data_IF_624775372506
#
_entry.id   IF_624775372506
#
_cell.length_a   1.000
_cell.length_b   1.000
_cell.length_c   1.000
_cell.angle_alpha   90.00
_cell.angle_beta   90.00
_cell.angle_gamma   90.00
#
_symmetry.space_group_name_H-M   'P 1'
#
loop_
_entity.id
_entity.type
_entity.pdbx_description
1 polymer ?
#
# COMPACT_ATOMS: atom_id res chain seq x y z
N UNK A 1 -4.29 49.98 -38.61
CA UNK A 1 -5.04 48.93 -37.43
C UNK A 1 -4.75 49.39 -36.17
N UNK A 2 -5.54 49.61 -35.24
CA UNK A 2 -4.99 49.85 -34.10
C UNK A 2 -4.22 49.00 -33.42
N UNK A 3 -3.41 48.81 -32.94
CA UNK A 3 -2.89 47.86 -31.79
C UNK A 3 -3.32 47.04 -31.10
N UNK A 4 -4.33 47.60 -30.65
CA UNK A 4 -5.56 47.24 -29.73
C UNK A 4 -6.50 46.80 -30.07
N UNK A 5 -6.90 46.75 -31.66
CA UNK A 5 -7.37 45.65 -31.71
C UNK A 5 -6.77 44.36 -32.64
N UNK A 6 -5.46 44.77 -32.87
CA UNK A 6 -4.27 43.44 -33.27
C UNK A 6 -4.25 42.55 -32.12
N UNK A 7 -4.52 43.10 -30.62
CA UNK A 7 -4.38 42.43 -29.54
C UNK A 7 -5.36 41.85 -29.28
N UNK A 8 -6.53 42.39 -28.99
CA UNK A 8 -8.00 41.73 -29.37
C UNK A 8 -8.28 40.46 -30.09
N UNK A 9 -7.78 40.57 -31.28
CA UNK A 9 -8.04 39.66 -32.48
C UNK A 9 -7.31 38.23 -31.74
N UNK A 10 -6.00 38.60 -31.20
CA UNK A 10 -4.81 37.63 -30.58
C UNK A 10 -5.91 36.77 -29.44
N UNK A 11 -5.82 37.46 -28.54
CA UNK A 11 -6.27 36.98 -27.45
C UNK A 11 -8.15 36.33 -27.57
N UNK A 12 -8.86 36.23 -28.90
CA UNK A 12 -9.90 36.01 -29.28
C UNK A 12 -9.49 34.42 -29.62
N UNK A 13 -8.64 34.68 -30.88
CA UNK A 13 -8.06 33.30 -31.66
C UNK A 13 -6.95 31.81 -30.44
N UNK A 14 -6.67 32.90 -29.58
CA UNK A 14 -5.82 31.94 -28.17
C UNK A 14 -6.72 31.11 -27.58
N UNK A 15 -8.25 31.56 -27.07
CA UNK A 15 -9.45 31.20 -26.55
C UNK A 15 -9.95 30.42 -27.33
N UNK A 16 -10.24 30.34 -28.70
CA UNK A 16 -10.93 29.92 -29.34
C UNK A 16 -10.02 28.41 -30.15
N UNK A 17 -8.55 28.73 -29.98
CA UNK A 17 -7.93 27.30 -30.01
C UNK A 17 -7.88 26.42 -28.80
N UNK A 18 -8.06 27.24 -27.27
CA UNK A 18 -8.14 25.88 -26.68
C UNK A 18 -9.44 25.26 -26.71
N UNK A 19 -9.87 26.40 -26.74
CA UNK A 19 -11.86 25.64 -27.06
C UNK A 19 -11.65 24.63 -28.04
N UNK A 20 -10.88 24.83 -29.07
CA UNK A 20 -11.43 24.00 -30.49
C UNK A 20 -10.50 22.79 -29.62
N UNK A 21 -8.84 22.80 -29.34
CA UNK A 21 -8.30 21.70 -28.79
C UNK A 21 -9.06 20.84 -27.66
N UNK A 22 -9.58 21.35 -26.81
CA UNK A 22 -10.61 20.13 -25.90
C UNK A 22 -12.12 19.92 -26.93
N UNK A 23 -12.40 20.99 -27.68
CA UNK A 23 -13.35 20.23 -28.95
C UNK A 23 -13.04 18.59 -28.93
N UNK A 24 -11.81 18.82 -30.27
CA UNK A 24 -10.71 17.91 -30.78
C UNK A 24 -10.69 16.57 -29.68
N UNK A 25 -9.94 17.03 -28.74
CA UNK A 25 -9.56 15.83 -27.60
C UNK A 25 -11.29 15.15 -27.20
N UNK A 26 -12.37 15.83 -27.24
CA UNK A 26 -13.62 15.27 -26.95
C UNK A 26 -14.41 14.70 -27.78
N UNK A 27 -13.90 15.12 -29.26
CA UNK A 27 -14.43 14.36 -30.74
C UNK A 27 -13.45 13.08 -30.67
N UNK A 28 -12.42 13.52 -30.52
CA UNK A 28 -11.18 12.11 -30.66
C UNK A 28 -11.52 11.41 -30.06
N UNK A 29 -12.01 11.37 -28.33
CA UNK A 29 -12.17 10.47 -27.46
C UNK A 29 -13.54 9.95 -27.74
N UNK A 30 -14.53 10.49 -28.01
CA UNK A 30 -15.90 10.55 -28.59
C UNK A 30 -15.79 9.98 -29.96
N UNK A 31 -14.88 9.97 -31.05
CA UNK A 31 -14.78 9.11 -32.18
C UNK A 31 -14.13 7.99 -32.54
N UNK A 32 -13.28 7.67 -31.90
CA UNK A 32 -12.78 6.45 -30.92
C UNK A 32 -13.38 5.85 -30.28
N UNK A 33 -14.45 6.26 -29.55
CA UNK A 33 -15.30 5.51 -28.80
C UNK A 33 -16.87 4.87 -29.92
N UNK A 34 -16.94 6.06 -30.84
CA UNK A 34 -18.01 5.27 -31.81
C UNK A 34 -17.56 4.00 -32.59
N UNK A 35 -16.22 4.23 -33.26
CA UNK A 35 -15.50 3.32 -33.95
C UNK A 35 -15.46 2.29 -33.10
N UNK A 36 -14.77 1.90 -31.79
CA UNK A 36 -14.82 0.56 -30.91
C UNK A 36 -16.39 -0.14 -31.03
N UNK A 37 -17.22 0.95 -30.95
CA UNK A 37 -18.65 0.31 -30.91
C UNK A 37 -19.06 -0.40 -31.91
N UNK A 38 -18.70 0.66 -33.13
CA UNK A 38 -19.05 0.03 -34.47
C UNK A 38 -18.05 -1.31 -35.20
N UNK A 39 -17.04 -1.19 -35.00
CA UNK A 39 -16.18 -2.30 -35.27
C UNK A 39 -16.16 -3.67 -34.50
N UNK A 40 -16.69 -3.70 -32.84
CA UNK A 40 -16.87 -5.05 -32.17
C UNK A 40 -18.47 -5.17 -32.05
N UNK A 41 -19.24 -4.90 -32.39
CA UNK A 41 -20.69 -5.15 -32.53
C UNK A 41 -20.93 -6.94 -32.66
N UNK A 42 -20.39 -7.47 -33.60
CA UNK A 42 -21.07 -8.18 -33.88
C UNK A 42 -20.07 -9.86 -33.41
N UNK A 43 -18.60 -9.27 -32.83
CA UNK A 43 -17.80 -9.88 -32.11
C UNK A 43 -18.13 -10.17 -31.08
N UNK A 44 -18.21 -8.97 -30.24
CA UNK A 44 -18.44 -8.78 -28.43
C UNK A 44 -19.50 -9.52 -28.08
N UNK A 45 -20.65 -9.98 -28.51
CA UNK A 45 -21.59 -11.14 -27.69
C UNK A 45 -20.96 -11.93 -27.02
N UNK A 46 -20.07 -12.91 -27.50
CA UNK A 46 -19.22 -14.04 -26.83
C UNK A 46 -17.89 -13.29 -26.05
N UNK A 47 -17.65 -12.32 -26.03
CA UNK A 47 -16.82 -11.96 -25.49
C UNK A 47 -17.14 -10.91 -24.05
N UNK A 48 -18.02 -10.56 -24.49
CA UNK A 48 -18.93 -9.79 -23.31
C UNK A 48 -19.62 -10.85 -22.30
N UNK A 49 -19.92 -12.04 -22.62
CA UNK A 49 -20.06 -13.28 -22.07
C UNK A 49 -18.88 -13.79 -21.12
N UNK A 50 -17.84 -13.77 -21.51
CA UNK A 50 -16.75 -14.57 -21.21
C UNK A 50 -15.78 -13.51 -20.02
N UNK A 51 -15.38 -12.38 -20.41
CA UNK A 51 -15.05 -10.98 -19.73
C UNK A 51 -16.06 -10.78 -18.61
N UNK A 52 -17.60 -10.79 -18.63
CA UNK A 52 -18.58 -10.89 -17.12
C UNK A 52 -18.39 -12.40 -16.09
N UNK A 53 -18.35 -13.49 -16.94
CA UNK A 53 -17.97 -14.46 -15.94
C UNK A 53 -16.71 -14.88 -15.74
N UNK A 54 -16.02 -13.83 -16.21
CA UNK A 54 -14.49 -13.65 -15.41
C UNK A 54 -15.08 -12.87 -13.96
N UNK A 55 -15.59 -11.74 -14.01
CA UNK A 55 -16.08 -10.85 -12.86
C UNK A 55 -17.44 -11.52 -11.91
N UNK A 56 -17.76 -12.53 -12.28
CA UNK A 56 -19.03 -13.58 -11.63
C UNK A 56 -17.83 -14.32 -10.75
N UNK A 57 -17.05 -14.99 -11.08
CA UNK A 57 -16.19 -15.99 -11.09
C UNK A 57 -14.99 -15.30 -9.86
N UNK A 58 -14.80 -14.22 -10.13
CA UNK A 58 -13.60 -13.68 -9.37
C UNK A 58 -14.22 -13.31 -7.61
N UNK A 59 -15.72 -13.29 -7.28
CA UNK A 59 -16.16 -13.32 -5.70
C UNK A 59 -15.59 -14.74 -5.79
N UNK A 60 -16.60 -16.01 -6.22
CA UNK A 60 -16.34 -17.58 -5.47
C UNK A 60 -14.94 -17.62 -5.54
N UNK A 61 -13.82 -16.59 -6.20
CA UNK A 61 -12.16 -17.51 -6.22
C UNK A 61 -11.86 -16.86 -5.04
N UNK A 62 -12.57 -15.51 -4.81
CA UNK A 62 -11.54 -15.02 -3.47
C UNK A 62 -11.91 -15.28 -2.22
N UNK A 63 -13.33 -16.20 -2.27
CA UNK A 63 -14.39 -16.74 -1.49
C UNK A 63 -13.20 -17.99 -0.65
N UNK A 64 -13.09 -19.06 -2.10
CA UNK A 64 -12.03 -19.97 -1.72
C UNK A 64 -11.06 -19.56 -1.06
N UNK A 65 -10.00 -18.49 -2.34
CA UNK A 65 -8.94 -18.26 -1.63
C UNK A 65 -8.60 -18.21 -0.10
N UNK A 66 -9.61 -17.44 0.87
CA UNK A 66 -10.24 -16.99 2.14
C UNK A 66 -9.64 -18.40 2.79
N UNK A 67 -10.90 -18.83 2.39
CA UNK A 67 -11.23 -20.36 2.94
C UNK A 67 -10.54 -21.66 2.83
N UNK A 68 -9.42 -21.29 2.22
CA UNK A 68 -8.22 -22.17 2.01
C UNK A 68 -6.89 -21.75 2.96
N UNK A 69 -7.00 -20.60 3.57
CA UNK A 69 -6.15 -19.74 4.52
C UNK A 69 -6.94 -19.60 6.09
N UNK A 70 -6.74 -20.93 6.99
CA UNK A 70 -7.62 -20.69 8.14
C UNK A 70 -6.39 -20.15 8.91
N UNK A 71 -5.32 -19.94 8.64
CA UNK A 71 -4.80 -18.83 9.75
C UNK A 71 -5.12 -17.14 9.35
N UNK A 72 -5.85 -17.11 8.09
CA UNK A 72 -6.47 -15.65 8.35
C UNK A 72 -7.72 -15.45 9.59
N UNK A 73 -8.03 -16.50 10.24
CA UNK A 73 -9.34 -16.50 11.05
C UNK A 73 -8.86 -15.90 12.69
N UNK A 74 -7.47 -16.55 12.52
CA UNK A 74 -6.94 -16.26 14.41
C UNK A 74 -5.61 -14.88 13.97
N UNK A 75 -5.97 -13.89 13.04
CA UNK A 75 -5.37 -13.00 13.03
C UNK A 75 -5.43 -11.90 13.94
N UNK A 76 -4.38 -11.37 14.70
CA UNK A 76 -4.64 -10.30 15.50
C UNK A 76 -3.24 -9.29 14.95
N UNK A 77 -3.79 -8.11 15.66
CA UNK A 77 -3.01 -6.65 15.53
C UNK A 77 -3.06 -6.45 14.00
N UNK A 78 -2.04 -6.34 13.61
CA UNK A 78 -1.92 -5.85 11.98
C UNK A 78 -2.65 -6.53 11.05
N UNK A 79 -2.27 -8.07 11.45
CA UNK A 79 -3.33 -8.79 10.57
C UNK A 79 -4.59 -8.66 10.12
N UNK A 80 -5.07 -8.41 11.46
CA UNK A 80 -6.53 -8.28 11.89
C UNK A 80 -7.02 -7.34 10.38
N UNK A 81 -6.03 -5.89 10.31
CA UNK A 81 -6.73 -5.28 9.66
C UNK A 81 -6.25 -5.41 8.44
N UNK A 82 -5.57 -6.48 7.95
CA UNK A 82 -4.91 -7.20 6.70
C UNK A 82 -6.11 -8.03 5.99
N UNK A 83 -6.79 -8.89 6.91
CA UNK A 83 -7.62 -9.75 6.91
C UNK A 83 -8.96 -8.94 6.51
N UNK A 84 -9.33 -7.95 7.37
CA UNK A 84 -10.52 -6.92 6.93
C UNK A 84 -10.78 -6.61 5.81
N UNK A 85 -9.19 -6.37 4.55
CA UNK A 85 -9.15 -5.76 3.57
C UNK A 85 -9.59 -6.71 2.88
N UNK A 86 -9.09 -8.06 3.09
CA UNK A 86 -9.00 -9.19 2.41
C UNK A 86 -10.76 -9.32 1.94
N UNK A 87 -11.53 -9.42 3.35
CA UNK A 87 -12.85 -9.95 3.18
C UNK A 87 -13.88 -8.24 2.72
N UNK A 88 -13.54 -7.17 2.66
CA UNK A 88 -13.94 -6.19 1.97
C UNK A 88 -13.58 -5.95 0.48
N UNK A 89 -12.54 -6.66 0.16
CA UNK A 89 -12.53 -7.26 -1.33
C UNK A 89 -13.44 -8.10 -1.72
N UNK A 90 -13.31 -9.23 -1.00
CA UNK A 90 -14.68 -10.30 -1.51
C UNK A 90 -16.16 -9.40 -1.39
N UNK A 91 -16.39 -8.72 -0.06
CA UNK A 91 -17.52 -8.03 -0.39
C UNK A 91 -18.16 -7.21 -0.94
N UNK A 92 -17.15 -6.78 -1.91
CA UNK A 92 -17.48 -5.32 -3.09
C UNK A 92 -17.50 -6.72 -4.22
N UNK A 93 -16.73 -7.28 -4.60
CA UNK A 93 -16.59 -7.96 -5.56
C UNK A 93 -17.96 -9.08 -5.51
N UNK A 94 -18.29 -9.77 -4.65
CA UNK A 94 -19.69 -10.11 -4.15
C UNK A 94 -21.00 -9.75 -4.51
N UNK A 95 -20.89 -7.99 -3.97
CA UNK A 95 -22.06 -6.87 -4.77
C UNK A 95 -21.74 -6.31 -5.76
N UNK A 96 -20.55 -6.40 -6.39
CA UNK A 96 -20.58 -5.82 -8.04
C UNK A 96 -21.26 -7.51 -9.15
N UNK A 97 -21.18 -8.46 -8.49
CA UNK A 97 -20.93 -9.73 -9.16
C UNK A 97 -22.77 -10.15 -9.54
N UNK A 98 -23.61 -9.24 -8.09
CA UNK A 98 -24.68 -9.54 -8.24
C UNK A 98 -25.41 -8.73 -8.66
N UNK A 99 -24.92 -7.70 -10.05
CA UNK A 99 -25.15 -6.15 -10.28
C UNK A 99 -25.82 -6.80 -11.60
N UNK A 100 -27.08 -6.63 -12.40
CA UNK A 100 -27.31 -7.46 -13.50
C UNK A 100 -26.97 -6.29 -14.91
N UNK A 101 -26.51 -7.44 -15.66
CA UNK A 101 -26.00 -7.22 -17.20
C UNK A 101 -26.90 -5.94 -18.06
N UNK A 102 -26.18 -5.06 -18.18
CA UNK A 102 -27.10 -3.95 -18.48
C UNK A 102 -26.46 -3.52 -20.63
N UNK A 103 -27.18 -2.68 -21.08
CA UNK A 103 -26.60 -2.65 -22.33
C UNK A 103 -25.72 -1.67 -22.28
N UNK A 104 -24.98 -1.01 -21.43
CA UNK A 104 -23.90 0.13 -21.39
C UNK A 104 -22.55 -1.22 -20.87
N UNK A 105 -22.74 -2.70 -20.92
CA UNK A 105 -21.98 -3.50 -20.34
C UNK A 105 -20.45 -3.14 -21.42
N UNK A 106 -20.94 -3.35 -22.91
CA UNK A 106 -20.42 -3.66 -23.64
C UNK A 106 -19.31 -2.33 -23.75
N UNK A 107 -19.51 -1.36 -23.43
CA UNK A 107 -18.85 -0.11 -23.73
C UNK A 107 -17.37 -0.33 -22.27
N UNK A 108 -17.55 -0.90 -21.05
CA UNK A 108 -17.06 -0.66 -19.87
C UNK A 108 -16.34 -2.37 -19.90
N UNK A 109 -16.40 -3.40 -20.87
CA UNK A 109 -16.18 -4.63 -20.75
C UNK A 109 -14.62 -4.31 -20.52
N UNK A 110 -13.89 -4.05 -21.47
CA UNK A 110 -12.32 -4.31 -21.17
C UNK A 110 -11.73 -3.50 -19.66
N UNK A 111 -12.20 -2.34 -19.66
CA UNK A 111 -12.15 -1.62 -18.24
C UNK A 111 -12.65 -2.81 -16.94
N UNK A 112 -13.78 -3.67 -16.99
CA UNK A 112 -13.79 -4.50 -16.09
C UNK A 112 -13.04 -5.91 -16.54
N UNK A 113 -12.86 -6.39 -16.88
CA UNK A 113 -12.35 -7.22 -17.05
C UNK A 113 -10.66 -7.14 -16.86
N UNK A 114 -10.22 -6.02 -17.47
CA UNK A 114 -9.14 -5.39 -17.09
C UNK A 114 -8.75 -5.47 -15.24
N UNK A 115 -9.57 -4.52 -15.03
CA UNK A 115 -9.67 -4.57 -13.09
C UNK A 115 -9.60 -5.79 -12.37
N UNK A 116 -10.71 -6.81 -13.07
CA UNK A 116 -10.99 -8.08 -12.26
C UNK A 116 -9.88 -8.64 -12.00
N UNK A 117 -8.69 -8.76 -13.10
CA UNK A 117 -7.62 -9.74 -13.44
C UNK A 117 -6.39 -8.85 -13.07
N UNK A 118 -6.52 -7.82 -12.45
CA UNK A 118 -5.78 -6.68 -11.75
C UNK A 118 -6.36 -7.14 -10.29
N UNK A 119 -7.00 -7.29 -9.83
CA UNK A 119 -7.92 -7.77 -8.37
C UNK A 119 -7.03 -9.19 -7.98
N UNK A 120 -7.76 -9.94 -8.82
CA UNK A 120 -6.92 -11.56 -8.76
C UNK A 120 -5.83 -11.37 -8.57
N UNK A 121 -4.54 -11.03 -9.05
CA UNK A 121 -3.13 -10.86 -8.99
C UNK A 121 -2.97 -10.27 -8.03
N UNK A 122 -3.68 -9.13 -7.63
CA UNK A 122 -3.29 -8.45 -6.56
C UNK A 122 -3.40 -8.82 -4.93
N UNK A 123 -4.60 -9.59 -5.17
CA UNK A 123 -5.24 -10.30 -4.02
C UNK A 123 -4.23 -11.41 -3.68
N UNK A 124 -3.60 -12.25 -5.12
CA UNK A 124 -3.33 -13.46 -4.60
C UNK A 124 -1.69 -13.05 -4.24
N UNK A 125 -1.09 -11.57 -4.71
CA UNK A 125 0.27 -11.16 -4.32
C UNK A 125 -0.03 -11.07 -2.63
N UNK A 126 -1.16 -10.12 -2.59
CA UNK A 126 -1.13 -9.76 -0.75
C UNK A 126 -1.35 -11.01 -0.20
N UNK A 127 -2.51 -11.67 -0.85
CA UNK A 127 -2.58 -13.14 0.68
C UNK A 127 -1.05 -13.97 0.50
N UNK A 128 -0.26 -14.15 -0.15
CA UNK A 128 0.99 -14.72 -0.68
C UNK A 128 1.68 -13.74 0.61
N UNK A 129 1.93 -12.48 0.28
CA UNK A 129 3.00 -11.64 1.03
C UNK A 129 2.26 -12.23 2.58
N UNK A 130 1.41 -12.21 3.08
CA UNK A 130 0.78 -12.36 4.45
C UNK A 130 0.91 -13.67 5.37
N UNK A 131 1.10 -14.89 4.12
CA UNK A 131 1.33 -15.83 4.92
C UNK A 131 3.60 -16.09 4.49
N UNK A 132 4.05 -15.08 4.49
CA UNK A 132 5.40 -15.41 4.61
C UNK A 132 5.61 -14.65 5.65
N UNK A 133 6.61 -15.79 6.57
CA UNK A 133 6.80 -16.02 7.92
C UNK A 133 7.49 -14.57 8.38
N UNK A 134 8.23 -13.77 7.48
CA UNK A 134 8.93 -12.42 7.61
C UNK A 134 8.44 -11.40 6.57
N UNK A 135 7.47 -11.04 6.44
CA UNK A 135 6.94 -9.87 5.52
C UNK A 135 7.40 -9.12 6.25
N UNK A 136 8.26 -8.01 5.73
CA UNK A 136 8.09 -6.98 5.81
C UNK A 136 6.80 -6.05 5.54
N UNK A 137 6.34 -4.78 7.07
CA UNK A 137 5.16 -4.56 6.80
C UNK A 137 5.03 -3.13 5.94
N UNK A 138 6.34 -2.71 5.24
CA UNK A 138 6.45 -1.71 4.65
C UNK A 138 5.90 -2.38 3.11
N UNK A 139 5.94 -3.71 3.05
CA UNK A 139 5.61 -4.72 1.58
C UNK A 139 4.11 -4.94 2.32
N UNK A 140 3.54 -5.18 2.99
CA UNK A 140 2.48 -5.47 3.39
C UNK A 140 1.12 -4.37 3.45
N UNK A 141 2.02 -3.06 3.39
CA UNK A 141 0.81 -1.44 2.84
C UNK A 141 0.79 -1.44 1.55
N UNK A 142 2.27 -1.59 1.24
CA UNK A 142 2.14 -1.02 -0.25
C UNK A 142 1.46 -2.11 -1.05
N UNK A 143 1.17 -3.55 -0.73
CA UNK A 143 0.13 -4.32 -1.20
C UNK A 143 -1.03 -4.04 -0.77
N UNK A 144 -1.53 -4.02 0.28
CA UNK A 144 -2.57 -3.65 0.60
C UNK A 144 -3.33 -2.53 -0.48
N UNK A 145 -2.28 -1.22 -0.09
CA UNK A 145 -2.49 -0.23 -1.49
C UNK A 145 -3.03 -0.38 -2.68
N UNK A 146 -2.33 -1.35 -2.72
CA UNK A 146 -2.61 -1.86 -4.31
C UNK A 146 -3.39 -2.71 -4.89
N UNK A 147 -3.76 -3.70 -3.60
CA UNK A 147 -5.18 -3.68 -3.63
C UNK A 147 -6.36 -3.16 -3.89
N UNK A 148 -6.70 -2.09 -2.84
CA UNK A 148 -7.78 -1.09 -3.18
C UNK A 148 -7.63 0.09 -4.19
N UNK A 149 -6.66 -0.15 -4.43
CA UNK A 149 -6.44 0.92 -6.21
C UNK A 149 -7.00 0.30 -6.65
N UNK A 150 -6.50 -1.28 -7.15
CA UNK A 150 -7.29 -1.85 -7.97
C UNK A 150 -9.11 -2.28 -7.96
N UNK A 151 -9.34 -2.56 -6.69
CA UNK A 151 -10.84 -2.47 -6.57
C UNK A 151 -11.21 -1.32 -6.52
N UNK A 152 -10.62 -0.34 -6.42
CA UNK A 152 -11.52 1.29 -6.57
C UNK A 152 -11.49 1.13 -8.06
N UNK A 153 -10.71 1.14 -9.03
CA UNK A 153 -10.55 1.01 -10.53
C UNK A 153 -12.06 0.13 -10.60
N UNK A 154 -12.12 -0.98 -10.32
CA UNK A 154 -13.45 -2.06 -10.38
C UNK A 154 -14.60 -1.01 -10.21
N UNK A 155 -14.79 -0.15 -9.21
CA UNK A 155 -15.66 0.98 -8.86
C UNK A 155 -16.18 1.48 -9.77
N UNK A 156 -15.44 2.28 -10.50
CA UNK A 156 -15.68 3.41 -11.40
C UNK A 156 -16.49 2.91 -12.25
N UNK A 157 -15.99 1.81 -13.56
CA UNK A 157 -17.42 1.71 -14.50
C UNK A 157 -18.89 1.18 -14.09
N UNK A 158 -18.53 0.33 -12.68
CA UNK A 158 -19.75 0.20 -12.16
C UNK A 158 -20.42 1.17 -11.52
N UNK A 159 -19.86 2.22 -11.08
CA UNK A 159 -20.41 3.67 -10.51
C UNK A 159 -21.34 4.33 -11.95
N UNK A 160 -20.57 4.08 -12.55
CA UNK A 160 -21.22 4.72 -14.00
C UNK A 160 -22.44 3.89 -14.49
N UNK A 161 -22.47 2.72 -14.64
CA UNK A 161 -23.40 1.68 -15.18
C UNK A 161 -24.57 1.55 -14.30
N UNK A 162 -24.35 1.83 -12.56
CA UNK A 162 -25.05 1.19 -11.75
C UNK A 162 -25.22 2.60 -10.53
N UNK A 163 -25.95 3.12 -10.27
CA UNK A 163 -25.67 4.02 -9.52
C UNK A 163 -26.57 3.84 -7.92
N UNK A 164 -27.23 3.03 -8.29
CA UNK A 164 -27.54 2.15 -6.90
C UNK A 164 -26.66 1.21 -6.12
N UNK A 165 -25.83 0.61 -6.98
CA UNK A 165 -24.83 0.12 -5.80
C UNK A 165 -23.74 1.02 -5.77
N UNK A 166 -23.25 2.13 -6.36
CA UNK A 166 -21.86 2.95 -5.95
C UNK A 166 -22.22 3.57 -4.74
N UNK A 167 -23.11 3.59 -3.89
CA UNK A 167 -23.47 4.12 -2.45
C UNK A 167 -22.88 3.12 -1.16
N UNK A 168 -22.82 1.63 -1.47
CA UNK A 168 -22.29 0.09 -0.88
C UNK A 168 -20.92 0.62 -1.17
N UNK A 169 -20.67 0.50 -2.79
CA UNK A 169 -18.97 0.45 -3.48
C UNK A 169 -17.95 1.24 -3.07
N UNK A 170 -18.89 2.68 -2.64
CA UNK A 170 -17.90 3.61 -1.56
C UNK A 170 -17.93 3.50 -0.08
N UNK A 171 -18.80 2.74 0.67
CA UNK A 171 -18.89 2.54 1.37
C UNK A 171 -17.78 1.09 2.11
N UNK A 172 -17.67 0.46 0.77
CA UNK A 172 -16.48 -0.65 1.09
C UNK A 172 -15.15 -0.09 0.87
N UNK A 173 -14.73 0.72 -0.28
CA UNK A 173 -13.48 1.22 -0.20
C UNK A 173 -13.49 2.35 0.94
N UNK A 174 -14.29 2.96 1.56
CA UNK A 174 -13.73 3.74 2.73
C UNK A 174 -13.62 2.97 3.58
N UNK A 175 -14.45 1.80 3.94
CA UNK A 175 -13.43 1.13 4.94
C UNK A 175 -12.17 0.51 4.99
N UNK A 176 -12.22 -0.01 3.22
CA UNK A 176 -10.75 -0.43 3.28
C UNK A 176 -9.44 0.73 3.17
N UNK A 177 -9.52 2.14 2.80
CA UNK A 177 -9.12 2.90 3.20
C UNK A 177 -9.17 3.37 4.65
N UNK A 178 -9.72 3.19 5.57
CA UNK A 178 -9.34 3.27 7.21
C UNK A 178 -8.52 2.35 7.34
N UNK A 179 -8.47 1.05 7.09
CA UNK A 179 -7.72 -0.03 7.13
C UNK A 179 -6.10 -0.07 6.95
N UNK A 180 -5.84 1.08 5.64
CA UNK A 180 -4.67 1.17 4.79
C UNK A 180 -4.22 2.45 5.73
N UNK A 181 -5.23 3.63 6.60
CA UNK A 181 -4.59 4.07 7.24
C UNK A 181 -3.98 4.06 8.63
N UNK A 182 -4.58 3.17 9.20
CA UNK A 182 -4.02 2.36 10.48
C UNK A 182 -2.66 1.28 9.98
N UNK A 183 -2.97 0.65 8.88
CA UNK A 183 -1.45 0.47 8.29
C UNK A 183 -0.25 0.99 8.39
N UNK A 184 -0.68 2.09 7.55
CA UNK A 184 0.31 3.26 7.16
C UNK A 184 0.67 3.77 8.76
N UNK A 185 0.32 3.97 9.74
CA UNK A 185 0.24 4.45 11.29
C UNK A 185 1.47 3.77 11.56
N UNK A 186 1.17 2.06 11.42
CA UNK A 186 1.90 1.33 11.86
C UNK A 186 3.26 1.04 11.45
N UNK A 187 3.60 1.06 9.85
CA UNK A 187 4.32 1.27 9.28
C UNK A 187 5.63 2.57 9.87
N UNK A 188 4.64 4.06 9.71
CA UNK A 188 5.37 4.99 10.94
C UNK A 188 6.60 4.59 12.12
N UNK A 189 5.57 3.86 12.86
CA UNK A 189 5.96 3.69 14.22
C UNK A 189 7.05 2.85 13.93
N UNK A 190 7.00 1.78 12.51
CA UNK A 190 8.28 0.62 13.05
C UNK A 190 9.12 1.64 12.21
N UNK A 191 9.13 2.55 11.15
CA UNK A 191 10.09 3.51 10.81
C UNK A 191 10.99 4.35 12.04
N UNK A 192 10.24 4.88 12.85
CA UNK A 192 10.64 5.73 13.87
C UNK A 192 11.86 4.97 15.19
N UNK A 193 10.97 3.50 15.06
CA UNK A 193 11.19 3.00 16.09
C UNK A 193 12.69 2.18 15.74
N UNK A 194 12.87 2.16 14.56
CA UNK A 194 13.85 1.82 13.66
C UNK A 194 15.40 2.76 13.68
N UNK A 195 14.59 4.20 13.52
CA UNK A 195 15.68 5.27 13.62
C UNK A 195 16.03 5.35 14.78
N UNK A 196 15.35 5.36 16.14
CA UNK A 196 15.92 5.88 17.43
C UNK A 196 16.85 4.67 18.02
N UNK A 197 16.69 3.18 16.97
CA UNK A 197 17.80 1.82 17.41
C UNK A 197 19.05 2.16 16.77
N UNK A 198 18.61 3.04 16.21
CA UNK A 198 20.27 3.43 15.10
C UNK A 198 20.80 4.35 15.72
N UNK A 199 20.37 5.47 16.36
CA UNK A 199 20.80 6.53 16.64
C UNK A 199 21.06 6.63 18.18
N UNK A 200 20.80 5.38 18.67
CA UNK A 200 21.34 4.52 20.32
C UNK A 200 22.42 3.53 20.16
N UNK A 201 22.62 2.86 19.02
CA UNK A 201 23.79 2.46 18.60
C UNK A 201 24.76 2.87 18.11
N UNK A 202 24.92 4.13 17.37
CA UNK A 202 25.69 5.08 17.06
C UNK A 202 26.03 6.14 18.16
N UNK A 203 25.37 6.29 19.22
CA UNK A 203 25.90 6.79 20.39
C UNK A 203 26.54 5.99 21.16
N UNK A 204 26.32 4.72 21.47
CA UNK A 204 26.79 3.81 22.07
C UNK A 204 28.06 3.40 21.48
N UNK A 205 28.26 3.37 20.04
CA UNK A 205 29.35 3.18 19.11
C UNK A 205 30.65 4.32 19.59
N UNK A 206 29.68 5.73 19.07
CA UNK A 206 31.08 6.85 19.53
C UNK A 206 31.56 6.53 21.17
N UNK A 207 30.60 6.45 22.26
CA UNK A 207 31.33 6.03 23.38
C UNK A 207 32.42 5.56 23.39
N UNK A 208 31.94 4.08 22.73
CA UNK A 208 33.01 2.91 22.71
C UNK A 208 34.29 3.24 22.14
N UNK A 209 34.37 4.28 21.01
CA UNK A 209 35.44 4.45 19.96
C UNK A 209 36.34 5.72 21.36
N UNK A 210 35.74 6.78 21.86
CA UNK A 210 35.97 7.71 22.79
C UNK A 210 36.68 7.00 23.85
N UNK A 211 36.25 5.74 24.32
CA UNK A 211 36.95 4.91 25.66
C UNK A 211 38.45 4.34 25.26
N UNK A 212 38.13 4.01 23.98
CA UNK A 212 39.41 2.65 22.92
C UNK A 212 40.31 3.59 22.44
N UNK A 213 39.64 5.16 22.28
CA UNK A 213 41.20 6.27 21.70
C UNK A 213 41.71 7.21 22.89
N UNK A 214 40.95 7.06 24.04
CA UNK A 214 41.21 8.08 25.10
C UNK A 214 42.91 7.10 26.24
N UNK A 215 42.29 5.66 25.99
CA UNK A 215 43.08 4.71 26.56
C UNK A 215 44.43 4.30 25.83
N UNK A 216 44.62 4.88 24.50
CA UNK A 216 45.28 4.69 23.48
C UNK A 216 46.06 6.08 23.69
N UNK A 217 45.69 7.42 23.94
CA UNK A 217 47.12 8.23 24.33
C UNK A 217 47.08 7.97 25.70
N UNK A 218 46.40 7.82 26.71
CA UNK A 218 47.30 7.73 27.69
C UNK A 218 48.53 6.54 27.87
N UNK A 219 48.71 5.40 26.76
CA UNK A 219 49.24 5.08 27.06
C UNK A 219 50.84 5.68 26.15
N UNK A 220 50.97 6.67 25.13
CA UNK A 220 51.65 7.31 24.38
C UNK A 220 52.85 7.85 25.43
N UNK A 221 52.00 8.40 26.07
CA UNK A 221 53.01 9.52 27.12
C UNK A 221 53.83 8.47 27.79
N UNK A 222 53.96 7.23 28.13
CA UNK A 222 54.14 6.53 28.80
C UNK A 222 55.09 5.34 28.32
N UNK A 223 54.98 4.84 27.33
CA UNK A 223 55.61 3.88 26.86
C UNK A 223 57.35 3.88 26.40
N UNK A 224 57.65 5.56 26.74
CA UNK A 224 59.22 5.84 26.74
C UNK A 224 59.82 4.54 28.02
N UNK A 225 58.92 3.94 28.40
CA UNK A 225 59.49 2.74 29.59
C UNK A 225 58.96 1.75 29.24
N UNK A 226 59.09 0.95 29.00
CA UNK A 226 59.15 -0.80 29.14
C UNK A 226 58.59 -1.91 27.90
N UNK A 227 59.21 -1.91 26.89
CA UNK A 227 59.25 -2.85 26.05
C UNK A 227 59.66 -4.14 27.21
N UNK A 228 58.47 -5.22 27.00
CA UNK A 228 58.56 -6.78 26.85
C UNK A 228 57.11 -7.36 27.48
N UNK A 229 57.16 -8.43 27.16
CA UNK A 229 56.45 -9.85 27.43
C UNK A 229 54.78 -9.69 27.11
N UNK A 230 54.11 -10.12 25.87
CA UNK A 230 54.31 -11.17 25.05
C UNK A 230 53.13 -12.10 25.86
N UNK A 231 51.70 -12.52 24.82
CA UNK A 231 51.12 -13.54 24.48
C UNK A 231 50.24 -14.33 25.62
N UNK A 232 49.07 -14.09 25.79
CA UNK A 232 47.96 -15.20 24.79
C UNK A 232 46.75 -14.78 24.60
N UNK A 233 46.34 -15.04 23.55
CA UNK A 233 44.74 -15.55 23.50
C UNK A 233 43.39 -15.21 23.81
N UNK A 234 42.32 -14.95 22.60
CA UNK A 234 41.83 -15.69 21.81
C UNK A 234 40.47 -16.06 22.46
N UNK A 235 39.43 -15.57 22.07
CA UNK A 235 38.39 -16.25 22.04
C UNK A 235 37.03 -15.07 22.19
N UNK A 236 36.86 -14.57 21.14
CA UNK A 236 35.34 -14.23 20.81
C UNK A 236 34.15 -14.32 19.48
N UNK A 237 33.57 -14.82 19.51
CA UNK A 237 32.37 -15.65 18.93
C UNK A 237 31.72 -14.76 17.88
N UNK A 238 31.64 -14.45 16.76
CA UNK A 238 31.02 -13.45 16.26
C UNK A 238 29.52 -14.49 15.41
N UNK A 239 28.18 -14.10 16.25
CA UNK A 239 27.44 -14.55 15.35
C UNK A 239 26.31 -14.97 16.06
N UNK A 240 25.07 -14.18 16.14
CA UNK A 240 23.41 -14.41 16.05
C UNK A 240 22.84 -13.37 16.11
N UNK A 241 22.34 -12.41 15.28
CA UNK A 241 21.45 -11.42 15.46
C UNK A 241 20.14 -11.86 14.95
N UNK A 242 19.80 -12.67 15.89
CA UNK A 242 18.09 -12.81 15.96
C UNK A 242 17.25 -11.77 16.33
N UNK A 243 16.44 -11.45 15.26
CA UNK A 243 15.48 -10.05 15.93
C UNK A 243 14.34 -10.90 16.40
N UNK A 244 14.15 -11.43 17.40
CA UNK A 244 13.16 -11.70 18.35
C UNK A 244 12.21 -10.24 18.60
N UNK A 245 10.83 -10.66 17.47
CA UNK A 245 10.20 -9.63 17.67
C UNK A 245 9.05 -9.76 19.51
N UNK A 246 9.71 -9.77 20.57
CA UNK A 246 8.91 -10.10 21.57
C UNK A 246 8.10 -8.51 22.41
N UNK A 247 7.16 -8.60 21.76
CA UNK A 247 6.15 -7.73 22.62
C UNK A 247 6.20 -7.30 23.81
N UNK A 248 6.72 -6.08 24.09
CA UNK A 248 6.83 -5.95 25.75
C UNK A 248 5.72 -4.86 25.74
N UNK A 249 4.72 -5.71 26.68
CA UNK A 249 3.21 -4.78 26.81
C UNK A 249 3.57 -3.75 27.91
N UNK A 250 2.48 -2.57 27.63
CA UNK A 250 2.61 -0.78 28.12
C UNK A 250 2.67 -1.19 29.22
N UNK A 251 3.34 -0.63 30.20
CA UNK A 251 3.83 -0.25 31.66
C UNK A 251 2.98 0.48 32.18
N UNK A 252 1.83 0.73 32.82
CA UNK A 252 1.07 1.67 33.14
C UNK A 252 1.94 2.71 34.02
N UNK A 253 2.77 3.46 33.87
CA UNK A 253 3.51 4.26 35.78
C UNK A 253 2.18 4.64 36.34
N UNK A 254 2.18 3.62 37.12
CA UNK A 254 1.18 4.31 38.73
C UNK A 254 2.12 3.10 39.98
N UNK A 255 3.09 4.63 40.18
CA UNK A 255 3.22 4.11 41.50
C UNK A 255 4.24 5.34 41.96
N UNK A 256 3.27 6.39 42.14
CA UNK A 256 3.28 7.78 43.47
C UNK A 256 3.53 7.31 44.21
N UNK A 257 4.71 6.67 45.22
CA UNK A 257 4.81 7.38 46.53
C UNK A 257 6.38 7.12 47.24
N UNK A 258 7.00 7.77 46.71
CA UNK A 258 8.10 8.34 47.90
C UNK A 258 9.28 9.39 47.85
N UNK A 259 8.55 10.95 48.25
CA UNK A 259 9.46 11.88 48.50
C UNK A 259 8.52 12.79 49.76
N UNK A 260 9.33 12.66 51.24
CA UNK A 260 8.42 13.11 52.01
C UNK A 260 9.63 13.27 53.33
N UNK A 261 10.93 13.78 53.03
CA UNK A 261 11.84 14.13 54.13
C UNK A 261 11.03 15.81 54.51
N UNK A 262 10.64 15.93 55.75
CA UNK A 262 10.80 16.73 56.48
C UNK A 262 11.16 16.70 58.03
N UNK A 263 12.41 17.06 58.46
CA UNK A 263 12.66 17.28 60.20
C UNK A 263 12.62 16.59 60.99
#
# INVERSE_FOLDING_TARGET
MDPAVALALIVLAVVFLISFSILVVMCRSRYQYKRFLKSNRDGFDKLNHDNWDEMIQLSPLISQALDNNPWLGDATGILQHCVSILRLCHQLTDTLSKVPSNELLPMYNDSISTSTQRILKDFDYFLKTLGQKNADLAVIEARACALVSSSFALTIPFSLMFPKSKNSCKAFITEMENHISVLKSYVKYAEERNEALIISMADNENIRNYYDNTSKEENKDNESKKSLDLCNDISNETSEMDIIITETPILSDDNINNEGKVS
#
